data_IF_747463713567
#
_entry.id   IF_747463713567
#
_cell.length_a   1.000
_cell.length_b   1.000
_cell.length_c   1.000
_cell.angle_alpha   90.00
_cell.angle_beta   90.00
_cell.angle_gamma   90.00
#
_symmetry.space_group_name_H-M   'P 1'
#
loop_
_entity.id
_entity.type
_entity.pdbx_description
1 polymer ?
#
# COMPACT_ATOMS: atom_id res chain seq x y z
N UNK A 1 -63.48 -34.34 -7.46
CA UNK A 1 -62.31 -33.52 -8.30
C UNK A 1 -61.79 -32.62 -6.98
N UNK A 2 -60.53 -32.78 -5.94
CA UNK A 2 -60.82 -31.66 -4.78
C UNK A 2 -59.94 -31.00 -5.76
N UNK A 3 -60.13 -29.53 -5.34
CA UNK A 3 -59.39 -28.46 -5.66
C UNK A 3 -58.32 -28.04 -4.70
N UNK A 4 -56.85 -27.56 -5.48
CA UNK A 4 -55.89 -27.64 -4.92
C UNK A 4 -54.98 -26.17 -4.62
N UNK A 5 -55.45 -25.63 -3.65
CA UNK A 5 -54.81 -24.49 -3.36
C UNK A 5 -53.73 -23.97 -3.56
N UNK A 6 -52.45 -23.30 -3.60
CA UNK A 6 -51.58 -23.06 -4.16
C UNK A 6 -51.85 -21.76 -3.33
N UNK A 7 -50.42 -22.18 -1.87
CA UNK A 7 -50.35 -20.64 -1.65
C UNK A 7 -48.72 -20.45 -1.74
N UNK A 8 -49.14 -19.27 -2.41
CA UNK A 8 -48.36 -18.40 -3.06
C UNK A 8 -47.38 -17.69 -1.42
N UNK A 9 -46.70 -17.73 -1.35
CA UNK A 9 -45.56 -17.42 -0.39
C UNK A 9 -44.77 -16.02 -1.17
N UNK A 10 -45.45 -14.91 -0.37
CA UNK A 10 -44.77 -13.47 -0.87
C UNK A 10 -43.96 -13.57 0.17
N UNK A 11 -42.70 -13.64 -0.10
CA UNK A 11 -41.08 -13.22 0.66
C UNK A 11 -41.15 -11.69 -0.12
N UNK A 12 -41.60 -10.95 1.35
CA UNK A 12 -40.81 -9.36 1.34
C UNK A 12 -39.73 -9.05 1.63
N UNK A 13 -39.21 -9.03 0.85
CA UNK A 13 -37.52 -8.14 0.98
C UNK A 13 -37.61 -7.36 1.34
N UNK A 14 -37.64 -6.92 2.62
CA UNK A 14 -37.23 -5.92 3.32
C UNK A 14 -35.82 -5.11 3.03
N UNK A 15 -36.00 -4.00 2.78
CA UNK A 15 -34.50 -3.31 1.82
C UNK A 15 -34.01 -3.45 3.62
N UNK A 16 -32.42 -4.02 3.39
CA UNK A 16 -31.43 -3.79 4.25
C UNK A 16 -31.37 -2.65 4.41
N UNK A 17 -31.41 -1.97 5.40
CA UNK A 17 -31.61 -0.62 6.15
C UNK A 17 -29.40 -0.36 5.74
N UNK A 18 -29.07 0.56 4.96
CA UNK A 18 -27.54 0.62 4.80
C UNK A 18 -27.31 1.47 5.91
N UNK A 19 -26.36 1.04 7.07
CA UNK A 19 -25.69 1.37 8.16
C UNK A 19 -25.34 2.26 7.90
N UNK A 20 -25.57 3.86 8.08
CA UNK A 20 -25.08 5.06 7.76
C UNK A 20 -23.71 5.12 8.65
N UNK A 21 -22.07 5.63 7.66
CA UNK A 21 -21.17 5.43 8.58
C UNK A 21 -21.20 6.93 9.20
N UNK A 22 -20.34 6.85 10.32
CA UNK A 22 -20.24 8.05 11.37
C UNK A 22 -19.28 8.86 10.64
N UNK A 23 -19.79 10.42 10.63
CA UNK A 23 -19.03 11.10 9.98
C UNK A 23 -17.98 11.61 10.63
N UNK A 24 -16.61 11.91 10.46
CA UNK A 24 -15.55 11.67 11.16
C UNK A 24 -15.07 13.44 11.01
N UNK A 25 -15.05 13.40 12.06
CA UNK A 25 -13.80 14.76 12.04
C UNK A 25 -12.31 14.86 12.13
N UNK A 26 -12.06 15.70 11.02
CA UNK A 26 -11.00 16.01 10.32
C UNK A 26 -10.02 16.95 11.10
N UNK A 27 -9.70 18.41 9.97
CA UNK A 27 -8.74 19.57 10.57
C UNK A 27 -9.36 20.23 11.08
N UNK A 28 -9.45 20.95 11.86
CA UNK A 28 -10.19 22.44 12.54
C UNK A 28 -11.76 22.43 12.86
N UNK A 29 -11.93 21.11 13.03
CA UNK A 29 -13.43 20.60 13.13
C UNK A 29 -13.95 20.33 11.96
N UNK A 30 -13.42 20.02 10.67
CA UNK A 30 -14.27 19.55 9.42
C UNK A 30 -14.47 18.48 9.69
N UNK A 31 -16.21 17.98 9.44
CA UNK A 31 -16.92 16.94 9.42
C UNK A 31 -16.86 16.33 7.44
N UNK A 32 -16.74 15.14 7.88
CA UNK A 32 -16.47 14.17 6.80
C UNK A 32 -17.08 13.01 6.06
N UNK A 33 -18.31 12.84 5.44
CA UNK A 33 -18.89 11.50 5.63
C UNK A 33 -17.83 10.31 4.98
N UNK A 34 -17.59 9.47 5.27
CA UNK A 34 -17.21 8.62 4.93
C UNK A 34 -17.75 7.96 3.68
N UNK A 35 -17.15 7.50 2.52
CA UNK A 35 -18.44 6.92 1.28
C UNK A 35 -18.60 5.30 1.66
N UNK A 36 -19.75 5.28 1.39
CA UNK A 36 -20.53 3.54 1.54
C UNK A 36 -19.61 2.76 1.39
N UNK A 37 -18.25 1.83 0.50
CA UNK A 37 -16.99 1.77 0.76
C UNK A 37 -16.18 2.26 1.48
N UNK A 38 -16.27 2.43 2.04
CA UNK A 38 -15.36 3.33 3.68
C UNK A 38 -14.36 4.06 3.58
N UNK A 39 -14.29 4.44 1.84
CA UNK A 39 -13.70 5.46 1.70
C UNK A 39 -13.69 6.66 2.02
N UNK A 40 -12.60 7.73 2.38
CA UNK A 40 -12.77 9.28 2.59
C UNK A 40 -11.72 10.21 1.69
N UNK A 41 -12.80 10.31 1.12
CA UNK A 41 -11.86 11.87 -0.15
C UNK A 41 -11.00 10.69 -0.77
N UNK A 42 -11.60 9.92 -1.67
CA UNK A 42 -10.84 9.00 -2.54
C UNK A 42 -10.05 7.88 -1.93
N UNK A 43 -9.46 8.30 -0.78
CA UNK A 43 -8.50 6.77 0.10
C UNK A 43 -8.86 5.93 0.76
N UNK A 44 -8.57 4.87 0.32
CA UNK A 44 -8.86 3.62 1.30
C UNK A 44 -8.07 3.45 2.41
N UNK A 45 -9.23 3.15 3.69
CA UNK A 45 -8.63 3.05 5.04
C UNK A 45 -7.21 2.03 4.96
N UNK A 46 -6.34 2.40 6.00
CA UNK A 46 -5.17 1.34 6.25
C UNK A 46 -5.03 1.40 7.68
N UNK A 47 -4.98 0.64 8.56
CA UNK A 47 -4.21 -0.10 10.03
C UNK A 47 -2.87 0.65 9.95
N UNK A 48 -2.53 1.12 11.36
CA UNK A 48 -0.91 1.49 11.75
C UNK A 48 -0.58 0.24 12.09
N UNK A 49 0.73 0.38 11.32
CA UNK A 49 1.40 -0.82 11.83
C UNK A 49 1.99 -0.88 12.93
N UNK A 50 2.77 -2.32 13.47
CA UNK A 50 3.09 -1.92 14.93
C UNK A 50 4.77 -1.26 14.76
N UNK A 51 4.74 -0.48 15.62
CA UNK A 51 5.98 0.18 15.35
C UNK A 51 7.27 -0.99 15.72
N UNK A 52 7.15 -2.10 16.15
CA UNK A 52 8.18 -3.12 16.64
C UNK A 52 8.55 -3.63 15.18
N UNK A 53 7.74 -3.55 14.12
CA UNK A 53 7.85 -4.37 12.95
C UNK A 53 8.40 -3.18 12.09
N UNK A 54 8.70 -2.20 12.54
CA UNK A 54 9.89 -0.96 11.47
C UNK A 54 11.06 -1.21 11.91
N UNK A 55 12.30 -1.24 11.07
CA UNK A 55 13.34 -1.15 10.99
C UNK A 55 13.73 0.20 10.32
N UNK A 56 15.12 0.55 10.71
CA UNK A 56 15.82 1.79 10.16
C UNK A 56 16.73 1.20 9.13
N UNK A 57 15.74 2.12 8.09
CA UNK A 57 17.08 2.15 6.31
C UNK A 57 18.82 2.38 6.84
N UNK A 58 19.43 1.73 6.45
CA UNK A 58 20.34 1.91 6.82
C UNK A 58 21.40 3.21 6.34
N UNK A 59 22.35 3.73 6.63
CA UNK A 59 22.78 4.90 5.85
C UNK A 59 22.30 5.90 5.92
N UNK A 60 22.80 6.71 4.90
CA UNK A 60 22.12 8.19 4.59
C UNK A 60 20.76 8.18 3.81
N UNK A 61 20.41 6.96 3.68
CA UNK A 61 19.14 7.06 2.55
C UNK A 61 17.90 7.65 2.74
N UNK A 62 17.45 8.27 4.42
CA UNK A 62 16.74 8.96 4.88
C UNK A 62 17.11 10.32 4.20
N UNK A 63 16.13 10.80 3.44
CA UNK A 63 16.48 12.58 3.09
C UNK A 63 16.49 13.64 3.99
N UNK A 64 17.45 13.56 4.83
CA UNK A 64 17.46 14.38 6.18
C UNK A 64 16.80 14.32 7.14
N UNK A 65 16.18 12.72 7.42
CA UNK A 65 15.32 12.28 8.61
C UNK A 65 15.52 10.67 8.24
N UNK A 66 15.41 10.19 9.64
CA UNK A 66 15.55 8.43 9.64
C UNK A 66 14.18 8.05 8.71
N UNK A 67 14.44 7.07 7.51
CA UNK A 67 13.70 6.16 7.04
C UNK A 67 13.27 4.64 7.81
N UNK A 68 11.71 4.87 8.29
CA UNK A 68 11.45 3.51 8.50
C UNK A 68 10.21 2.64 7.71
N UNK A 69 10.89 1.38 7.35
CA UNK A 69 10.08 0.31 6.81
C UNK A 69 9.54 -1.12 7.61
N UNK A 70 8.59 -1.22 7.33
CA UNK A 70 8.45 -2.85 8.04
C UNK A 70 9.81 -3.65 7.37
N UNK A 71 10.20 -4.36 8.05
CA UNK A 71 11.43 -5.48 8.27
C UNK A 71 11.41 -5.74 7.16
N UNK A 72 9.90 -6.78 6.42
CA UNK A 72 9.84 -7.29 4.88
C UNK A 72 10.36 -6.64 3.75
N UNK A 73 9.57 -4.92 3.99
CA UNK A 73 10.06 -4.27 2.91
C UNK A 73 11.37 -3.52 2.59
N UNK A 74 11.87 -3.49 4.02
CA UNK A 74 13.41 -3.03 3.91
C UNK A 74 14.08 -4.21 3.25
N UNK A 75 13.78 -5.68 3.49
CA UNK A 75 14.91 -6.35 2.76
C UNK A 75 14.57 -5.70 1.94
N UNK A 76 13.92 -6.07 0.68
CA UNK A 76 13.59 -5.91 -0.44
C UNK A 76 13.38 -4.57 -0.72
N UNK A 77 13.85 -3.63 -0.26
CA UNK A 77 14.81 -1.89 -0.53
C UNK A 77 15.87 -2.05 -0.41
N UNK A 78 15.86 -2.98 0.53
CA UNK A 78 18.36 -2.97 0.71
C UNK A 78 18.93 -3.59 -0.99
N UNK A 79 17.95 -4.89 -1.13
CA UNK A 79 18.25 -5.25 -2.69
C UNK A 79 17.78 -4.32 -3.82
N UNK A 80 16.79 -3.27 -3.78
CA UNK A 80 16.13 -1.97 -5.00
C UNK A 80 17.70 -1.52 -4.61
N UNK A 81 18.18 -0.83 -3.65
CA UNK A 81 19.01 -0.21 -3.96
C UNK A 81 20.59 -0.78 -4.32
N UNK A 82 21.01 -2.16 -3.76
CA UNK A 82 21.78 -2.65 -4.12
C UNK A 82 22.07 -2.86 -5.84
N UNK A 83 21.17 -3.09 -6.34
CA UNK A 83 20.72 -3.00 -7.68
C UNK A 83 20.99 -1.88 -8.44
N UNK A 84 20.31 -0.37 -8.05
CA UNK A 84 20.09 0.45 -8.36
C UNK A 84 21.66 0.92 -8.51
N UNK A 85 22.54 0.72 -7.63
CA UNK A 85 24.25 1.08 -7.30
C UNK A 85 24.95 0.57 -8.71
N UNK A 86 24.22 -0.20 -8.89
CA UNK A 86 24.83 -1.28 -10.14
C UNK A 86 25.05 0.08 -11.13
N UNK A 87 23.89 0.69 -11.80
CA UNK A 87 23.76 1.53 -12.68
C UNK A 87 24.68 3.38 -12.44
N UNK A 88 25.27 3.54 -13.32
CA UNK A 88 26.12 4.54 -12.95
C UNK A 88 25.04 6.03 -12.63
N UNK A 89 24.22 6.10 -13.56
CA UNK A 89 23.64 7.41 -14.01
C UNK A 89 22.42 7.18 -12.07
N UNK A 90 22.07 6.16 -11.79
CA UNK A 90 21.63 6.14 -10.50
C UNK A 90 22.10 5.97 -9.08
N UNK A 91 23.14 5.31 -9.33
CA UNK A 91 24.33 4.87 -8.33
C UNK A 91 24.37 6.12 -6.99
N UNK A 92 23.93 5.74 -5.75
CA UNK A 92 23.93 6.28 -4.78
C UNK A 92 22.74 7.44 -4.62
N UNK A 93 21.79 8.12 -5.71
CA UNK A 93 21.56 9.11 -6.37
C UNK A 93 19.80 8.74 -5.29
N UNK A 94 19.13 7.44 -5.06
CA UNK A 94 18.06 7.21 -4.31
C UNK A 94 17.84 7.53 -3.18
N UNK A 95 17.16 8.19 -2.33
CA UNK A 95 16.79 8.58 -1.32
C UNK A 95 15.29 8.35 -0.33
N UNK A 96 14.71 8.33 0.65
CA UNK A 96 13.49 8.06 0.82
C UNK A 96 13.46 8.84 1.80
N UNK A 97 12.40 9.86 0.91
CA UNK A 97 11.91 11.35 1.70
C UNK A 97 10.73 11.14 2.79
N UNK A 98 9.75 10.30 2.53
CA UNK A 98 9.03 9.93 3.31
C UNK A 98 9.04 8.34 3.67
N UNK A 99 9.01 7.92 5.00
CA UNK A 99 8.52 6.08 5.01
C UNK A 99 7.60 6.14 5.58
N UNK A 100 7.62 4.56 7.41
CA UNK A 100 6.44 4.77 7.70
C UNK A 100 5.98 6.10 8.65
N UNK A 101 4.85 6.00 8.68
CA UNK A 101 4.12 7.71 9.51
C UNK A 101 3.30 7.35 10.37
N UNK A 102 2.98 7.22 11.66
CA UNK A 102 1.93 6.65 12.17
C UNK A 102 1.02 7.63 11.53
N UNK A 103 -0.39 7.17 12.18
CA UNK A 103 -1.97 7.97 12.05
C UNK A 103 -1.54 9.39 12.43
N UNK A 104 -1.27 10.06 13.63
CA UNK A 104 -1.40 11.03 14.02
C UNK A 104 -0.17 11.69 13.34
N UNK A 105 1.35 11.29 12.81
CA UNK A 105 1.86 11.93 12.26
C UNK A 105 1.40 12.39 10.79
N UNK A 106 0.17 11.60 10.60
CA UNK A 106 -0.01 11.88 9.03
C UNK A 106 -1.04 13.14 9.09
N UNK A 107 -1.64 13.05 10.72
CA UNK A 107 -3.07 13.94 10.87
C UNK A 107 -1.82 15.29 11.04
N UNK A 108 -0.83 15.55 11.91
CA UNK A 108 -0.40 16.69 11.81
C UNK A 108 0.29 17.19 10.27
N UNK A 109 0.66 16.55 9.05
CA UNK A 109 0.97 16.52 7.54
C UNK A 109 0.20 17.14 7.16
N UNK A 110 -1.32 16.39 7.28
CA UNK A 110 -2.58 16.49 6.54
C UNK A 110 -2.79 17.62 6.70
N UNK A 111 -3.09 18.55 8.24
CA UNK A 111 -4.16 19.58 8.49
C UNK A 111 -3.28 20.37 8.64
N UNK A 112 -1.47 20.25 9.02
CA UNK A 112 -0.71 21.63 8.74
C UNK A 112 -0.72 22.22 7.22
N UNK A 113 -1.22 21.95 6.48
CA UNK A 113 -1.31 22.35 4.94
C UNK A 113 -2.69 22.99 4.99
N UNK A 114 -3.60 23.09 5.66
CA UNK A 114 -5.19 23.79 5.25
C UNK A 114 -5.03 24.71 5.83
N UNK A 115 -5.87 25.35 5.28
CA UNK A 115 -6.64 26.75 5.87
C UNK A 115 -5.97 28.49 5.25
N UNK A 116 -5.78 29.26 5.65
CA UNK A 116 -6.05 30.57 5.23
C UNK A 116 -4.38 30.24 5.34
N UNK A 117 -3.90 31.27 4.07
CA UNK A 117 -2.59 31.19 3.88
C UNK A 117 -1.51 29.64 4.00
N UNK A 118 -1.99 28.72 3.77
CA UNK A 118 -1.83 27.21 3.71
C UNK A 118 -1.96 26.93 2.01
N UNK A 119 -1.11 25.91 1.80
CA UNK A 119 -1.10 25.33 0.12
C UNK A 119 -2.39 24.69 -0.03
N UNK A 120 -3.72 24.74 0.98
CA UNK A 120 -4.93 23.82 0.73
C UNK A 120 -5.70 24.67 1.47
N UNK A 121 -6.92 25.27 0.76
CA UNK A 121 -8.42 25.61 1.38
C UNK A 121 -8.75 24.71 2.17
N UNK A 122 -9.09 22.88 1.91
CA UNK A 122 -9.23 22.39 2.58
C UNK A 122 -9.47 20.65 2.73
N UNK A 123 -9.80 20.13 3.24
CA UNK A 123 -9.26 18.86 3.29
C UNK A 123 -9.48 17.89 1.96
N UNK A 124 -10.73 18.56 1.36
CA UNK A 124 -10.94 17.92 -0.27
C UNK A 124 -9.60 18.17 -1.02
N UNK A 125 -9.28 19.54 -1.67
CA UNK A 125 -8.47 19.83 -2.43
C UNK A 125 -7.22 19.18 -1.48
N UNK A 126 -6.58 18.70 -0.58
CA UNK A 126 -5.23 18.35 0.35
C UNK A 126 -5.28 16.88 -0.21
N UNK A 127 -6.52 16.40 -0.07
CA UNK A 127 -7.10 14.80 -0.43
C UNK A 127 -6.14 14.44 -1.80
N UNK A 128 -5.85 15.25 -2.60
CA UNK A 128 -5.33 15.06 -4.08
C UNK A 128 -4.01 14.85 -4.35
N UNK A 129 -3.23 15.32 -3.59
CA UNK A 129 -1.68 14.77 -2.76
C UNK A 129 -1.50 14.08 -1.74
N UNK A 130 -2.51 13.82 -0.52
CA UNK A 130 -2.26 13.66 0.72
C UNK A 130 -2.93 12.66 1.49
N UNK A 131 -3.36 11.31 1.87
CA UNK A 131 -3.91 10.57 1.64
C UNK A 131 -4.68 11.12 3.64
N UNK A 132 -5.45 11.47 3.73
CA UNK A 132 -6.35 11.83 5.37
C UNK A 132 -5.62 10.48 6.30
N UNK A 133 -5.47 11.20 7.56
CA UNK A 133 -5.23 10.25 8.83
C UNK A 133 -6.09 9.02 8.61
N UNK A 134 -5.55 7.70 8.90
CA UNK A 134 -6.21 6.52 8.71
C UNK A 134 -5.87 5.87 7.36
N UNK A 135 -6.03 6.78 6.61
CA UNK A 135 -6.03 6.61 5.10
C UNK A 135 -4.93 6.37 4.15
N UNK A 136 -3.55 6.87 4.59
CA UNK A 136 -2.39 6.92 4.26
C UNK A 136 -1.78 5.68 3.91
N UNK A 137 -0.97 4.88 2.53
CA UNK A 137 -0.58 3.83 2.77
C UNK A 137 0.51 3.83 3.62
N UNK A 138 1.39 4.73 3.68
CA UNK A 138 2.56 5.11 4.86
C UNK A 138 2.31 4.76 6.42
N UNK A 139 1.54 4.51 6.48
CA UNK A 139 0.55 3.97 8.30
C UNK A 139 1.04 2.58 8.49
N UNK A 140 1.43 1.55 6.63
CA UNK A 140 1.35 0.43 7.38
C UNK A 140 2.66 -0.11 7.18
N UNK A 141 3.57 0.70 6.95
CA UNK A 141 5.39 0.38 6.90
C UNK A 141 5.82 0.02 5.32
N UNK A 142 4.91 -0.54 4.75
CA UNK A 142 5.18 -1.12 3.49
C UNK A 142 5.43 0.04 2.26
N UNK A 143 4.87 1.22 2.31
CA UNK A 143 5.07 2.76 1.68
C UNK A 143 6.06 3.27 1.68
N UNK A 144 6.70 4.42 0.73
CA UNK A 144 7.77 5.07 1.00
C UNK A 144 7.44 6.37 -0.04
N UNK A 145 7.86 7.47 0.09
CA UNK A 145 8.28 8.69 -1.31
C UNK A 145 9.53 8.60 -1.45
N UNK A 146 10.02 8.18 -2.53
CA UNK A 146 11.05 8.50 -3.23
C UNK A 146 11.38 9.65 -3.26
N UNK A 147 13.17 10.32 -2.93
CA UNK A 147 13.48 11.68 -3.75
C UNK A 147 15.01 10.81 -4.05
N UNK A 148 15.16 12.43 -4.96
CA UNK A 148 16.12 12.20 -5.72
C UNK A 148 17.85 12.90 -5.07
N UNK A 149 18.97 12.36 -4.92
CA UNK A 149 19.78 13.89 -4.60
C UNK A 149 20.51 12.84 -5.43
N UNK A 150 21.45 14.39 -5.75
CA UNK A 150 21.26 15.47 -5.71
C UNK A 150 20.15 16.11 -5.96
N UNK A 151 19.39 16.79 -5.39
CA UNK A 151 18.32 17.65 -6.08
C UNK A 151 18.72 18.13 -7.60
N UNK A 152 17.79 17.75 -8.20
CA UNK A 152 17.97 18.08 -9.99
C UNK A 152 17.32 19.50 -10.05
N UNK A 153 17.90 20.53 -10.43
CA UNK A 153 17.73 21.89 -10.67
C UNK A 153 15.84 22.00 -11.61
N UNK A 154 15.22 22.55 -10.95
CA UNK A 154 13.66 23.12 -10.87
C UNK A 154 12.59 21.35 -10.40
N UNK A 155 13.32 20.19 -10.12
CA UNK A 155 12.88 19.24 -9.79
C UNK A 155 12.59 19.01 -8.01
N UNK A 156 11.34 19.62 -7.65
CA UNK A 156 11.52 19.30 -6.29
C UNK A 156 11.36 17.42 -5.49
N UNK A 157 11.27 17.32 -4.42
CA UNK A 157 11.03 16.13 -4.04
C UNK A 157 9.82 15.44 -4.39
N UNK A 158 8.75 16.05 -4.03
CA UNK A 158 6.94 15.58 -4.40
C UNK A 158 6.85 16.42 -5.65
N UNK A 159 7.70 15.52 -6.45
CA UNK A 159 6.97 16.04 -7.97
C UNK A 159 7.24 15.10 -9.36
N UNK A 160 6.01 15.10 -9.76
CA UNK A 160 5.79 14.55 -11.26
C UNK A 160 7.11 14.52 -12.18
N UNK A 161 8.19 15.81 -12.29
CA UNK A 161 9.19 15.45 -12.53
C UNK A 161 10.46 14.68 -12.79
N UNK A 162 10.22 13.72 -11.12
CA UNK A 162 11.15 12.43 -11.18
C UNK A 162 10.90 11.78 -12.15
N UNK A 163 10.03 11.67 -12.34
CA UNK A 163 9.77 10.43 -13.20
C UNK A 163 10.77 11.19 -14.78
N UNK A 164 10.99 12.07 -14.62
CA UNK A 164 11.81 12.25 -16.32
C UNK A 164 13.43 12.15 -15.76
N UNK A 165 13.68 12.05 -14.42
CA UNK A 165 15.43 11.98 -14.43
C UNK A 165 15.71 10.25 -14.63
N UNK A 166 17.21 10.13 -14.48
CA UNK A 166 17.66 8.74 -14.91
C UNK A 166 17.27 7.96 -13.19
N UNK A 167 17.03 8.69 -12.06
CA UNK A 167 16.73 7.33 -11.18
C UNK A 167 15.08 6.46 -11.23
N UNK A 168 14.29 8.09 -11.70
CA UNK A 168 12.65 8.30 -11.60
C UNK A 168 12.53 6.93 -12.89
N UNK A 169 13.34 7.12 -13.76
CA UNK A 169 13.07 6.39 -15.44
C UNK A 169 13.07 4.89 -14.35
N UNK A 170 14.29 4.88 -13.98
CA UNK A 170 15.22 3.22 -13.38
C UNK A 170 13.84 3.06 -12.38
N UNK A 171 13.43 3.90 -11.59
CA UNK A 171 12.26 3.33 -10.94
C UNK A 171 11.31 2.74 -11.53
N UNK A 172 10.62 3.53 -12.51
CA UNK A 172 9.63 2.76 -13.33
C UNK A 172 9.65 1.45 -13.96
N UNK A 173 11.00 1.48 -14.25
CA UNK A 173 11.27 -0.05 -14.71
C UNK A 173 11.83 -0.71 -14.07
N UNK A 174 12.35 -0.83 -13.20
CA UNK A 174 12.86 -1.70 -12.16
C UNK A 174 11.95 -2.42 -11.21
N UNK A 175 11.57 -1.50 -10.50
CA UNK A 175 11.13 -1.30 -8.78
C UNK A 175 9.90 -2.75 -8.68
N UNK A 176 9.37 -3.26 -9.85
CA UNK A 176 8.32 -4.34 -9.75
C UNK A 176 9.04 -5.80 -9.63
N UNK A 177 10.71 -5.70 -9.81
CA UNK A 177 11.93 -6.67 -9.83
C UNK A 177 11.75 -6.92 -8.41
N UNK A 178 11.69 -5.75 -7.49
CA UNK A 178 11.56 -5.74 -5.89
C UNK A 178 10.64 -5.83 -5.17
N UNK A 179 9.42 -5.75 -5.78
CA UNK A 179 8.31 -6.59 -5.29
C UNK A 179 6.90 -5.17 -4.50
N UNK A 180 8.01 -4.00 -5.27
CA UNK A 180 7.65 -2.25 -5.37
C UNK A 180 6.49 -1.83 -6.34
N UNK A 181 5.57 -1.80 -6.27
CA UNK A 181 4.17 -1.10 -7.18
C UNK A 181 4.09 0.54 -6.91
N UNK A 182 3.60 1.28 -8.01
CA UNK A 182 3.73 2.41 -8.09
C UNK A 182 1.64 2.57 -7.90
N UNK A 183 1.85 3.33 -6.64
CA UNK A 183 0.56 3.31 -5.81
C UNK A 183 -0.27 4.21 -6.94
N UNK A 184 -0.21 5.29 -7.49
CA UNK A 184 -1.27 6.63 -8.00
C UNK A 184 -0.72 6.74 -9.14
N UNK A 185 -0.83 5.75 -10.39
CA UNK A 185 -0.20 5.74 -11.93
C UNK A 185 -1.12 7.37 -12.44
N UNK A 186 -0.84 7.93 -13.56
CA UNK A 186 -1.45 8.75 -13.81
C UNK A 186 -2.35 8.39 -14.62
N UNK A 187 -3.60 9.26 -14.28
CA UNK A 187 -5.28 8.94 -14.74
C UNK A 187 -5.97 8.08 -13.77
N UNK A 188 -5.06 7.63 -12.66
CA UNK A 188 -5.85 6.64 -11.84
C UNK A 188 -7.24 6.86 -11.24
N UNK A 189 -8.23 5.85 -11.21
CA UNK A 189 -9.67 6.51 -10.72
C UNK A 189 -9.92 6.59 -9.43
N UNK A 190 -8.99 6.61 -8.18
CA UNK A 190 -9.07 6.79 -7.37
C UNK A 190 -8.82 8.80 -6.70
N UNK A 191 -8.85 9.08 -7.93
CA UNK A 191 -9.01 11.02 -7.99
C UNK A 191 -7.67 10.95 -7.09
N UNK A 192 -6.96 10.77 -6.81
CA UNK A 192 -5.20 11.23 -6.34
C UNK A 192 -4.35 11.49 -7.47
N UNK A 193 -3.45 13.01 -7.25
CA UNK A 193 -2.73 13.25 -8.45
C UNK A 193 -1.63 11.80 -8.79
N UNK A 194 -1.08 12.12 -9.65
CA UNK A 194 -0.02 11.49 -9.79
C UNK A 194 1.08 11.15 -9.25
N UNK A 195 1.70 9.96 -8.74
CA UNK A 195 2.57 10.38 -7.83
C UNK A 195 3.92 9.67 -8.19
N UNK A 196 4.70 9.79 -8.89
CA UNK A 196 5.83 8.77 -9.37
C UNK A 196 7.05 8.66 -8.09
N UNK A 197 6.75 9.51 -7.06
CA UNK A 197 7.89 8.80 -6.05
C UNK A 197 7.05 8.13 -4.97
N UNK A 198 5.84 7.88 -5.04
CA UNK A 198 5.27 7.48 -4.03
C UNK A 198 4.70 5.56 -4.28
N UNK A 199 5.58 4.47 -4.05
CA UNK A 199 5.54 3.74 -4.21
C UNK A 199 5.00 2.12 -2.84
N UNK A 200 4.59 1.54 -2.83
CA UNK A 200 4.38 0.29 -2.16
C UNK A 200 5.00 -1.25 -1.98
N UNK A 201 5.11 -1.94 -1.32
CA UNK A 201 5.59 -2.81 -1.39
C UNK A 201 4.62 -3.71 -1.22
N UNK A 202 4.74 -5.22 -2.11
CA UNK A 202 3.45 -6.35 -2.04
C UNK A 202 4.33 -7.33 -2.59
N UNK A 203 5.64 -7.39 -2.33
CA UNK A 203 6.77 -8.81 -3.21
C UNK A 203 6.70 -9.39 -4.20
N UNK A 204 7.09 -9.35 -5.13
CA UNK A 204 7.25 -9.99 -6.47
C UNK A 204 5.95 -11.33 -6.66
N UNK A 205 5.74 -11.69 -5.69
CA UNK A 205 5.17 -13.03 -5.44
C UNK A 205 4.02 -12.94 -4.09
N UNK A 206 2.89 -13.54 -4.11
CA UNK A 206 2.49 -13.53 -2.65
C UNK A 206 3.45 -14.83 -1.54
N UNK A 207 4.00 -16.05 -2.13
CA UNK A 207 5.15 -16.45 -1.27
C UNK A 207 6.60 -15.96 -0.77
N UNK A 208 6.82 -14.72 -1.63
CA UNK A 208 7.84 -14.51 -0.42
C UNK A 208 7.54 -13.81 0.88
N UNK A 209 8.32 -13.90 2.03
CA UNK A 209 8.18 -13.58 3.59
C UNK A 209 7.20 -12.63 3.24
N UNK A 210 6.51 -12.34 4.17
CA UNK A 210 5.24 -10.99 3.88
C UNK A 210 4.66 -10.72 3.24
N UNK A 211 4.91 -10.94 2.22
CA UNK A 211 4.09 -10.26 0.44
C UNK A 211 2.92 -10.68 1.02
N UNK A 212 2.28 -11.88 1.56
CA UNK A 212 0.94 -12.55 1.57
C UNK A 212 -0.01 -11.01 2.44
N UNK A 213 0.64 -10.56 3.84
CA UNK A 213 -0.29 -9.56 4.66
C UNK A 213 -0.26 -8.73 4.15
N UNK A 214 1.18 -8.09 3.23
CA UNK A 214 1.27 -6.79 2.46
C UNK A 214 -0.24 -6.89 1.16
N UNK A 215 0.12 -7.77 0.50
CA UNK A 215 -1.29 -7.79 -0.43
C UNK A 215 -2.48 -7.70 0.23
N UNK A 216 -2.73 -8.56 1.31
CA UNK A 216 -3.70 -8.76 2.08
C UNK A 216 -4.31 -6.85 2.73
N UNK A 217 -3.13 -6.37 3.05
CA UNK A 217 -3.68 -4.89 3.25
C UNK A 217 -3.90 -3.85 1.91
N UNK A 218 -3.26 -3.97 1.00
CA UNK A 218 -3.50 -3.14 -0.04
C UNK A 218 -4.88 -4.16 -1.12
N UNK A 219 -5.22 -5.00 -0.75
CA UNK A 219 -6.21 -5.93 -1.84
C UNK A 219 -7.18 -4.92 -2.49
N UNK A 220 -7.99 -4.28 -1.58
CA UNK A 220 -8.98 -3.41 -2.36
C UNK A 220 -8.24 -2.01 -2.90
N UNK A 221 -7.16 -1.69 -2.66
CA UNK A 221 -6.29 -0.97 -3.76
C UNK A 221 -6.11 -1.25 -4.65
N UNK A 222 -5.52 -2.78 -4.85
CA UNK A 222 -5.46 -3.44 -6.00
C UNK A 222 -5.95 -4.12 -7.07
N UNK A 223 -7.11 -4.39 -6.62
CA UNK A 223 -8.48 -4.69 -7.08
C UNK A 223 -8.91 -3.10 -7.78
N UNK A 224 -9.50 -2.05 -7.50
CA UNK A 224 -10.09 -1.29 -7.65
C UNK A 224 -9.47 -0.31 -8.60
N UNK A 225 -8.42 0.62 -7.80
CA UNK A 225 -7.01 0.98 -8.11
C UNK A 225 -5.60 0.24 -8.69
N UNK A 226 -5.64 0.01 -9.85
CA UNK A 226 -4.72 -1.29 -10.29
C UNK A 226 -3.39 0.15 -10.21
N UNK A 227 -2.66 -0.58 -10.06
CA UNK A 227 -0.65 0.40 -9.46
C UNK A 227 -0.43 0.07 -11.29
N UNK A 228 0.59 0.89 -11.67
CA UNK A 228 0.91 1.35 -13.54
C UNK A 228 2.70 1.69 -13.03
N UNK A 229 3.60 1.07 -13.00
CA UNK A 229 3.82 -0.29 -13.18
C UNK A 229 3.20 -0.78 -12.15
N UNK A 230 2.80 -2.07 -11.51
CA UNK A 230 2.25 -3.16 -11.00
C UNK A 230 2.45 -4.73 -11.11
N UNK A 231 2.44 -4.89 -9.93
CA UNK A 231 2.86 -6.73 -9.85
C UNK A 231 1.50 -7.53 -10.12
N UNK A 232 1.54 -8.64 -11.16
CA UNK A 232 0.50 -9.09 -11.14
C UNK A 232 0.06 -10.08 -10.05
N UNK A 233 -0.80 -10.82 -9.57
CA UNK A 233 -1.06 -11.34 -8.65
C UNK A 233 -0.98 -13.35 -9.64
N UNK A 234 -0.16 -14.13 -8.91
CA UNK A 234 -0.21 -15.43 -9.79
C UNK A 234 -1.65 -16.32 -9.88
N UNK A 235 -1.53 -16.43 -11.14
CA UNK A 235 -3.13 -17.09 -11.40
C UNK A 235 -3.42 -18.27 -9.77
N UNK A 236 -4.73 -18.88 -9.29
CA UNK A 236 -4.53 -19.68 -8.96
C UNK A 236 -4.03 -21.07 -8.95
N UNK A 237 -3.96 -21.41 -10.40
CA UNK A 237 -3.11 -22.70 -11.13
C UNK A 237 -1.67 -22.61 -10.68
N UNK A 238 -1.19 -21.35 -10.98
CA UNK A 238 0.66 -21.24 -10.69
C UNK A 238 0.62 -20.77 -9.27
N UNK A 239 -0.11 -20.32 -8.01
CA UNK A 239 -0.57 -20.39 -6.58
C UNK A 239 -0.67 -21.86 -6.18
N UNK A 240 -1.24 -22.58 -6.72
CA UNK A 240 -1.18 -24.49 -6.67
C UNK A 240 0.29 -24.55 -6.73
N UNK A 241 0.25 -24.47 -7.84
CA UNK A 241 1.78 -25.35 -8.99
C UNK A 241 2.96 -25.43 -7.74
N UNK A 242 3.20 -23.71 -7.51
CA UNK A 242 4.34 -23.10 -6.32
C UNK A 242 4.05 -23.84 -4.86
N UNK A 243 3.29 -24.76 -4.10
CA UNK A 243 3.17 -24.75 -3.02
C UNK A 243 3.92 -25.78 -3.03
N UNK A 244 4.75 -26.09 -2.03
CA UNK A 244 5.41 -27.14 -1.76
C UNK A 244 4.54 -28.16 -1.83
N UNK A 245 4.69 -29.51 -2.26
CA UNK A 245 3.64 -30.85 -1.79
C UNK A 245 3.97 -30.84 -0.59
N UNK A 246 2.85 -31.44 -0.16
CA UNK A 246 2.43 -31.95 1.63
C UNK A 246 3.72 -33.13 1.68
N UNK A 247 4.07 -32.65 3.03
CA UNK A 247 5.55 -33.90 3.54
C UNK A 247 4.65 -35.14 3.21
N UNK A 248 5.37 -36.04 3.05
CA UNK A 248 4.59 -37.44 3.60
C UNK A 248 4.35 -37.62 4.44
N UNK A 249 2.94 -37.92 4.87
CA UNK A 249 2.37 -38.52 5.85
C UNK A 249 3.50 -39.39 6.24
N UNK A 250 4.23 -39.24 7.43
CA UNK A 250 4.67 -40.26 8.14
C UNK A 250 3.52 -41.94 8.61
N UNK A 251 4.31 -42.98 7.40
CA UNK A 251 3.83 -43.65 8.10
C UNK A 251 3.78 -44.62 9.60
N UNK A 252 2.93 -44.85 10.41
CA UNK A 252 3.26 -45.06 11.55
C UNK A 252 3.63 -46.22 11.67
N UNK A 253 5.53 -45.83 12.01
CA UNK A 253 5.60 -47.15 12.77
C UNK A 253 5.34 -47.92 13.64
N UNK A 254 5.49 -49.46 12.70
CA UNK A 254 4.79 -50.55 13.80
C UNK A 254 5.30 -50.82 15.61
N UNK A 255 4.26 -50.92 16.52
CA UNK A 255 5.05 -50.84 17.64
C UNK A 255 5.70 -52.50 17.70
N UNK A 256 6.99 -52.00 18.40
CA UNK A 256 7.63 -53.85 18.69
C UNK A 256 6.84 -54.30 19.89
N UNK A 257 6.43 -55.58 19.27
CA UNK A 257 5.75 -56.66 20.16
C UNK A 257 6.41 -57.40 20.91
N UNK A 258 6.91 -57.45 22.27
CA UNK A 258 7.59 -58.15 22.59
C UNK A 258 7.46 -59.56 23.50
N UNK A 259 7.69 -60.68 23.08
CA UNK A 259 7.43 -61.81 23.57
C UNK A 259 7.55 -61.93 24.55
N UNK A 260 6.60 -62.88 25.43
CA UNK A 260 5.89 -62.79 26.94
C UNK A 260 6.76 -63.91 27.29
#
# INVERSE_FOLDING_TARGET
>A
MPLRWLLVALFLFAPAAALALTPVTLCNGQTIDPLPDGRMLGHIPYPEGNPADMVAMPGNFGAGRPCQLHHDAAVAMTALLAAADQVPEVKGKLRGISCFRTIERQRQIFCGQIGPGKRCKDAAERAKSSGPPGYSEHATGYALDFAIRPLTRGCGDVSDCIANTPPGKWLLQHATEFGFELSFPPGNAQGVTWEPWHWRWVGINATVPGAATARALFATARTRFPASPGIADLSPEWQRAIQPSPAPTATPTPTPTWPK
#
